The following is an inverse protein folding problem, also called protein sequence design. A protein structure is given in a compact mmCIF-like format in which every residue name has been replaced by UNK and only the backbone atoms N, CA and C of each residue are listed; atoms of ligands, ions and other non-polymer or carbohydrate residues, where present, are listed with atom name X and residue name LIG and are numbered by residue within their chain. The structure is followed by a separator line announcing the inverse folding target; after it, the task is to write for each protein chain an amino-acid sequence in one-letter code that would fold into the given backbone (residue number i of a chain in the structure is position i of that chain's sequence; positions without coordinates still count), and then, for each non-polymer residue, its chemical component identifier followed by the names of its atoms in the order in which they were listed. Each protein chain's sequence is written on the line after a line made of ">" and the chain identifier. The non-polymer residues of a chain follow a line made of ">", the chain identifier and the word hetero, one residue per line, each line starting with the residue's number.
data_IF_298053638813
#
_entry.id   IF_298053638813
#
_cell.length_a   1.000
_cell.length_b   1.000
_cell.length_c   1.000
_cell.angle_alpha   90.00
_cell.angle_beta   90.00
_cell.angle_gamma   90.00
#
_symmetry.space_group_name_H-M   'P 1'
#
loop_
_entity.id
_entity.type
_entity.pdbx_description
1 polymer ?
#
# COMPACT_ATOMS: atom_id res chain seq x y z
N UNK A 1 -5.88 4.97 -24.73
CA UNK A 1 -5.16 4.92 -23.87
C UNK A 1 -5.37 5.08 -22.33
N UNK A 2 -5.80 6.30 -22.01
CA UNK A 2 -6.85 6.45 -21.10
C UNK A 2 -7.29 5.19 -19.98
N UNK A 3 -8.27 4.37 -20.76
CA UNK A 3 -9.00 3.20 -20.33
C UNK A 3 -7.95 2.46 -19.59
N UNK A 4 -6.91 1.78 -20.72
CA UNK A 4 -5.98 0.56 -20.29
C UNK A 4 -5.40 1.22 -19.08
N UNK A 5 -4.80 2.15 -18.86
CA UNK A 5 -4.10 3.04 -17.77
C UNK A 5 -4.88 3.47 -16.62
N UNK A 6 -5.78 3.12 -16.93
CA UNK A 6 -7.52 3.67 -15.68
C UNK A 6 -7.40 1.99 -15.12
N UNK A 7 -7.24 0.78 -15.76
CA UNK A 7 -7.85 -0.29 -15.23
C UNK A 7 -6.80 -1.32 -15.05
N UNK A 8 -5.20 -0.88 -15.43
CA UNK A 8 -3.62 -0.97 -14.65
C UNK A 8 -3.67 -0.66 -13.09
N UNK A 9 -3.98 0.76 -13.24
CA UNK A 9 -3.95 1.45 -11.86
C UNK A 9 -5.04 0.87 -11.12
N UNK A 10 -5.86 0.38 -11.38
CA UNK A 10 -7.38 -0.24 -10.59
C UNK A 10 -6.32 -1.73 -10.04
N UNK A 11 -6.02 -2.58 -11.21
CA UNK A 11 -5.26 -3.50 -10.57
C UNK A 11 -4.35 -3.64 -9.83
N UNK A 12 -3.62 -2.67 -9.82
CA UNK A 12 -2.23 -2.44 -8.76
C UNK A 12 -2.66 -2.35 -7.83
N UNK A 13 -3.28 -1.12 -7.78
CA UNK A 13 -4.20 -0.41 -6.43
C UNK A 13 -4.57 -1.91 -5.54
N UNK A 14 -5.51 -2.70 -6.54
CA UNK A 14 -6.11 -4.04 -5.62
C UNK A 14 -5.00 -4.91 -5.13
N UNK A 15 -3.90 -4.99 -6.13
CA UNK A 15 -2.70 -6.43 -5.76
C UNK A 15 -1.90 -5.57 -4.36
N UNK A 16 -1.57 -4.15 -4.77
CA UNK A 16 -1.09 -3.83 -3.30
C UNK A 16 -2.13 -4.06 -2.12
N UNK A 17 -3.28 -3.59 -2.42
CA UNK A 17 -4.29 -4.33 -0.94
C UNK A 17 -3.68 -5.45 -0.55
N UNK A 18 -3.79 -6.57 -1.60
CA UNK A 18 -3.72 -8.18 -1.49
C UNK A 18 -2.59 -8.32 -0.37
N UNK A 19 -0.93 -7.95 -1.34
CA UNK A 19 -0.35 -8.01 -0.79
C UNK A 19 0.65 -7.50 0.62
N UNK A 20 0.02 -6.27 0.74
CA UNK A 20 0.36 -5.27 1.77
C UNK A 20 -0.64 -6.32 3.03
N UNK A 21 -2.00 -6.78 3.22
CA UNK A 21 -2.15 -7.89 4.39
C UNK A 21 -1.69 -9.46 4.11
N UNK A 22 -1.30 -9.74 3.26
CA UNK A 22 -0.53 -11.14 3.25
C UNK A 22 0.37 -10.22 3.84
N UNK A 23 1.39 -9.45 3.58
CA UNK A 23 2.73 -8.88 4.50
C UNK A 23 2.62 -8.96 5.55
N UNK A 24 1.27 -8.11 5.90
CA UNK A 24 1.14 -8.01 7.75
C UNK A 24 0.93 -9.24 8.14
N UNK A 25 -0.38 -10.10 7.68
CA UNK A 25 -0.64 -11.38 8.35
C UNK A 25 1.02 -11.98 8.50
N UNK A 26 1.69 -12.30 8.02
CA UNK A 26 3.30 -13.10 7.83
C UNK A 26 3.81 -12.37 8.83
N UNK A 27 3.82 -11.04 9.00
CA UNK A 27 4.68 -10.49 9.79
C UNK A 27 4.30 -10.37 11.26
N UNK A 28 3.31 -9.99 11.59
CA UNK A 28 2.32 -9.63 12.87
C UNK A 28 1.99 -11.35 13.67
N UNK A 29 0.74 -11.87 12.70
CA UNK A 29 0.82 -13.68 13.35
C UNK A 29 1.87 -13.93 14.40
N UNK A 30 3.12 -14.47 13.62
CA UNK A 30 3.99 -15.15 14.09
C UNK A 30 4.85 -14.06 15.44
N UNK A 31 4.67 -12.58 15.14
CA UNK A 31 5.33 -12.00 16.21
C UNK A 31 4.22 -12.18 17.70
N UNK A 32 3.01 -11.87 17.13
CA UNK A 32 1.86 -11.70 18.25
C UNK A 32 2.21 -13.08 19.09
N UNK A 33 2.57 -14.38 18.19
CA UNK A 33 2.67 -15.58 18.62
C UNK A 33 3.91 -16.07 19.58
N UNK A 34 4.81 -14.93 19.38
CA UNK A 34 6.27 -14.94 20.09
C UNK A 34 7.08 -16.05 19.33
N UNK A 35 6.56 -16.43 18.07
CA UNK A 35 7.65 -17.29 17.04
C UNK A 35 8.38 -16.44 16.03
N UNK A 36 9.25 -16.78 15.45
CA UNK A 36 9.85 -16.62 14.02
C UNK A 36 9.11 -15.92 12.93
N UNK A 37 8.91 -14.78 12.11
CA UNK A 37 8.16 -14.81 11.17
C UNK A 37 8.54 -15.21 10.08
N UNK A 38 8.01 -15.99 9.40
CA UNK A 38 8.33 -17.04 8.08
C UNK A 38 9.22 -16.48 6.82
N UNK A 39 10.11 -16.78 6.11
CA UNK A 39 10.92 -16.08 5.41
C UNK A 39 10.28 -15.26 4.26
N UNK A 40 8.99 -15.92 4.05
CA UNK A 40 7.76 -15.30 3.27
C UNK A 40 7.39 -14.08 3.15
N UNK A 41 7.69 -13.53 4.07
CA UNK A 41 7.23 -12.04 4.54
C UNK A 41 7.95 -10.95 3.55
N UNK A 42 8.92 -11.57 3.18
CA UNK A 42 9.82 -10.65 2.69
C UNK A 42 9.14 -10.55 1.18
N UNK A 43 9.15 -11.47 -0.06
CA UNK A 43 8.47 -11.07 -1.18
C UNK A 43 7.13 -10.44 -0.88
N UNK A 44 6.20 -10.83 0.07
CA UNK A 44 4.86 -10.15 -0.01
C UNK A 44 5.22 -8.60 0.52
N UNK A 45 6.15 -7.95 1.21
CA UNK A 45 6.66 -6.94 1.70
C UNK A 45 6.89 -5.87 -0.13
N UNK A 46 8.45 -6.78 -0.57
CA UNK A 46 8.57 -6.15 -1.71
C UNK A 46 7.03 -6.08 -2.80
N UNK A 47 6.41 -6.85 -2.97
CA UNK A 47 5.23 -6.56 -3.90
C UNK A 47 4.29 -5.52 -3.39
N UNK A 48 3.85 -5.62 -2.40
CA UNK A 48 3.27 -4.76 -1.28
C UNK A 48 3.86 -3.28 -2.08
N UNK A 49 4.95 -3.10 -1.81
CA UNK A 49 6.02 -1.45 -2.04
C UNK A 49 5.98 -1.81 -3.60
N UNK A 50 5.97 -2.42 -4.18
CA UNK A 50 6.52 -2.30 -5.57
C UNK A 50 5.21 -2.10 -6.12
N UNK A 51 3.92 -2.79 -5.80
CA UNK A 51 2.82 -2.66 -6.88
C UNK A 51 1.91 -1.00 -6.22
N UNK A 52 1.84 -0.96 -4.90
CA UNK A 52 1.73 0.86 -4.78
C UNK A 52 2.13 1.45 -5.16
N UNK A 53 4.03 1.57 -5.49
CA UNK A 53 4.17 2.79 -6.31
C UNK A 53 4.25 2.59 -7.53
N UNK A 54 4.04 1.47 -8.38
CA UNK A 54 3.39 1.44 -9.44
C UNK A 54 2.30 1.95 -9.97
N UNK A 55 1.08 1.57 -9.02
CA UNK A 55 -0.22 1.82 -8.89
C UNK A 55 -0.21 3.85 -8.98
N UNK A 56 0.95 4.46 -8.42
CA UNK A 56 1.34 5.49 -7.50
C UNK A 56 1.61 6.26 -9.02
N UNK A 57 2.19 5.42 -10.08
CA UNK A 57 2.79 6.39 -11.20
C UNK A 57 1.61 5.93 -12.09
N UNK A 58 0.86 4.95 -12.35
CA UNK A 58 -0.28 5.09 -13.23
C UNK A 58 -1.73 6.22 -12.78
N UNK A 59 -1.37 6.25 -11.82
CA UNK A 59 -2.08 7.52 -10.78
C UNK A 59 -1.54 8.60 -11.95
N UNK A 60 -0.56 9.14 -11.72
CA UNK A 60 -0.17 10.31 -12.18
C UNK A 60 0.10 10.18 -13.51
N UNK A 61 0.16 9.53 -14.38
CA UNK A 61 0.08 8.92 -15.45
C UNK A 61 -1.72 9.51 -16.00
N UNK A 62 -2.92 9.36 -15.63
CA UNK A 62 -4.07 9.21 -15.23
C UNK A 62 -5.07 10.57 -14.98
N UNK A 63 -3.67 11.25 -14.28
CA UNK A 63 -4.41 12.36 -13.27
C UNK A 63 -3.41 13.81 -14.85
N UNK A 64 -2.24 13.83 -15.74
CA UNK A 64 -2.35 14.11 -16.54
C UNK A 64 -2.90 14.14 -18.12
N UNK A 65 -3.42 13.07 -18.21
CA UNK A 65 -4.11 12.61 -19.34
C UNK A 65 -5.35 12.99 -19.07
N UNK A 66 -6.32 13.29 -17.92
CA UNK A 66 -7.49 12.98 -17.83
C UNK A 66 -7.79 14.38 -16.93
N UNK A 67 -7.18 15.17 -17.33
CA UNK A 67 -7.13 16.79 -16.81
C UNK A 67 -7.56 16.98 -15.41
N UNK A 68 -7.03 15.79 -14.13
CA UNK A 68 -7.74 16.08 -12.98
C UNK A 68 -6.79 16.70 -11.97
N UNK A 69 -5.45 17.24 -12.45
CA UNK A 69 -5.11 18.28 -11.20
C UNK A 69 -5.20 19.06 -10.84
N UNK A 70 -6.72 19.86 -11.22
CA UNK A 70 -7.39 21.04 -9.94
C UNK A 70 -8.12 20.25 -8.91
N UNK A 71 -7.78 19.02 -9.18
CA UNK A 71 -9.00 18.23 -7.79
C UNK A 71 -7.82 17.73 -6.66
N UNK A 72 -8.20 17.20 -5.75
CA UNK A 72 -8.19 17.64 -4.51
C UNK A 72 -7.39 15.62 -4.30
N UNK A 73 -8.47 14.81 -5.08
CA UNK A 73 -8.13 13.23 -4.91
C UNK A 73 -6.78 13.35 -5.49
N UNK A 74 -6.31 13.24 -6.66
CA UNK A 74 -4.90 12.66 -6.70
C UNK A 74 -3.72 13.36 -5.66
N UNK A 75 -4.26 14.68 -4.96
CA UNK A 75 -2.80 14.76 -4.46
C UNK A 75 -3.36 13.82 -2.88
N UNK A 76 -4.49 13.26 -2.78
CA UNK A 76 -4.85 12.30 -0.83
C UNK A 76 -3.95 11.29 -2.29
N UNK A 77 -4.29 10.88 -2.81
CA UNK A 77 -3.53 9.77 -3.21
C UNK A 77 -1.94 9.78 -3.12
N UNK A 78 -1.16 10.46 -3.33
CA UNK A 78 0.12 11.20 -3.27
C UNK A 78 0.17 10.42 -1.83
N UNK A 79 -0.55 11.61 -0.62
CA UNK A 79 0.17 11.23 0.55
C UNK A 79 -0.02 10.61 1.03
N UNK A 80 -1.26 9.10 0.66
CA UNK A 80 -1.07 7.72 0.15
C UNK A 80 -0.05 6.87 0.89
N UNK A 81 0.25 7.00 -0.80
CA UNK A 81 1.52 6.61 -1.10
C UNK A 81 2.64 6.87 -0.13
N UNK A 82 2.90 7.66 0.06
CA UNK A 82 3.86 8.27 1.07
C UNK A 82 3.66 7.39 2.40
N UNK A 83 2.71 7.87 3.06
CA UNK A 83 2.13 6.75 4.38
C UNK A 83 2.35 5.82 4.02
N UNK A 84 1.98 5.31 3.30
CA UNK A 84 1.48 3.94 3.29
C UNK A 84 3.58 3.20 3.17
N UNK A 85 4.42 4.06 2.44
CA UNK A 85 6.09 3.28 2.28
C UNK A 85 6.52 3.47 3.63
N UNK A 86 5.95 4.94 4.04
CA UNK A 86 7.04 5.07 5.57
C UNK A 86 6.32 4.23 6.37
N UNK A 87 5.11 4.16 6.59
CA UNK A 87 4.50 2.35 7.00
C UNK A 87 5.45 1.10 7.24
N UNK A 88 5.44 0.36 5.99
CA UNK A 88 5.99 -0.21 5.90
C UNK A 88 7.23 -0.24 5.75
N UNK A 89 8.36 0.55 5.50
CA UNK A 89 9.74 0.63 5.98
C UNK A 89 9.79 0.54 7.44
N UNK A 90 8.78 1.40 8.51
CA UNK A 90 8.83 1.04 9.44
C UNK A 90 8.35 0.22 10.29
N UNK A 91 7.56 -0.56 10.00
CA UNK A 91 7.21 -2.12 9.71
C UNK A 91 8.12 -3.36 9.67
N UNK A 92 8.83 -2.89 8.79
CA UNK A 92 10.21 -3.82 8.04
C UNK A 92 10.79 -3.61 9.38
N UNK A 93 11.29 -2.31 9.99
CA UNK A 93 12.87 -2.35 10.70
C UNK A 93 12.01 -2.95 11.68
N UNK A 94 10.59 -2.77 12.51
CA UNK A 94 10.20 -3.24 13.67
C UNK A 94 9.54 -4.85 13.66
N UNK A 95 9.88 -5.63 12.69
CA UNK A 95 10.12 -6.89 12.31
C UNK A 95 11.62 -7.48 13.09
N UNK A 96 12.38 -6.66 12.37
CA UNK A 96 14.02 -7.47 12.08
C UNK A 96 14.39 -6.29 13.46
N UNK A 97 14.41 -5.89 14.69
CA UNK A 97 14.06 -6.18 16.01
C UNK A 97 13.24 -6.90 16.94
N UNK A 98 12.44 -7.65 16.63
CA UNK A 98 11.41 -8.26 17.07
C UNK A 98 10.58 -7.55 18.07
N UNK A 99 10.32 -5.57 17.71
CA UNK A 99 9.02 -4.87 18.08
C UNK A 99 7.77 -5.24 17.98
N UNK A 100 7.12 -5.82 18.44
CA UNK A 100 6.01 -6.47 18.17
C UNK A 100 4.56 -4.95 18.48
N UNK A 101 4.94 -4.35 19.04
CA UNK A 101 3.79 -3.25 19.07
C UNK A 101 3.81 -2.14 18.08
N UNK A 102 5.39 -1.63 18.08
CA UNK A 102 5.85 -0.59 16.28
C UNK A 102 5.00 -1.64 15.52
N UNK A 103 5.43 -2.78 15.17
CA UNK A 103 4.96 -3.33 14.15
C UNK A 103 3.47 -3.54 13.94
N UNK A 104 2.95 -4.00 14.41
CA UNK A 104 1.22 -4.05 14.42
C UNK A 104 0.93 -2.16 14.14
N UNK A 105 1.52 -1.45 15.10
CA UNK A 105 0.93 -0.21 14.91
C UNK A 105 1.19 0.37 13.17
N UNK A 106 3.05 0.44 12.66
CA UNK A 106 2.88 0.50 10.98
C UNK A 106 2.37 -0.64 10.21
N UNK A 107 1.89 -1.63 10.38
CA UNK A 107 1.36 -2.17 9.47
C UNK A 107 -0.39 -2.09 9.14
N UNK A 108 -0.79 -1.65 10.60
CA UNK A 108 -2.53 -1.20 11.00
C UNK A 108 -2.41 0.18 10.36
N UNK A 109 -1.91 1.19 10.17
CA UNK A 109 -1.12 2.16 9.33
C UNK A 109 -1.50 2.25 7.74
N UNK A 110 -0.76 1.24 7.54
CA UNK A 110 -0.20 0.73 6.25
C UNK A 110 -1.48 0.10 5.38
N UNK A 111 -2.63 -0.32 6.01
CA UNK A 111 -3.79 -0.97 5.73
C UNK A 111 -4.76 -0.46 5.83
N UNK A 112 -5.13 0.76 6.89
CA UNK A 112 -5.73 1.38 7.04
C UNK A 112 -5.62 2.74 5.94
N UNK A 113 -4.47 3.03 5.58
CA UNK A 113 -4.00 4.11 4.46
C UNK A 113 -4.93 3.40 3.25
N UNK A 114 -4.56 1.77 2.73
CA UNK A 114 -4.50 1.39 1.60
C UNK A 114 -6.19 1.57 1.60
N UNK A 115 -7.03 0.65 2.43
CA UNK A 115 -8.20 0.74 2.43
C UNK A 115 -8.72 2.12 2.08
N UNK A 116 -8.66 2.93 3.01
CA UNK A 116 -9.48 4.36 2.62
C UNK A 116 -9.10 5.34 0.86
N UNK A 117 -7.78 4.53 0.84
CA UNK A 117 -7.94 5.29 -0.94
C UNK A 117 -8.15 4.80 -1.27
N UNK A 118 -8.32 3.26 -1.76
CA UNK A 118 -8.50 2.01 -3.02
C UNK A 118 -10.29 2.45 -2.30
N UNK A 119 -11.27 3.06 -1.42
CA UNK A 119 -12.46 3.17 -1.36
C UNK A 119 -13.00 4.21 -1.50
N UNK A 120 -12.03 5.39 -1.60
CA UNK A 120 -12.49 6.80 -2.46
C UNK A 120 -12.30 6.17 -3.89
N UNK A 121 -11.01 5.26 -4.40
CA UNK A 121 -11.35 5.21 -5.58
C UNK A 121 -12.40 4.44 -6.16
N UNK A 122 -13.52 3.62 -5.30
CA UNK A 122 -14.32 3.26 -6.49
C UNK A 122 -15.72 4.32 -6.14
N UNK A 123 -15.65 5.19 -5.35
CA UNK A 123 -16.60 6.50 -5.49
C UNK A 123 -16.22 7.42 -6.08
N UNK A 124 -15.14 7.71 -6.28
CA UNK A 124 -14.83 9.03 -7.19
C UNK A 124 -13.54 8.44 -7.86
N UNK A 125 -13.18 8.58 -9.39
CA UNK A 125 -12.45 8.28 -10.20
C UNK A 125 -11.03 9.50 -9.96
N UNK A 126 -9.50 9.03 -9.29
CA UNK A 126 -8.79 9.50 -10.14
C UNK A 126 -7.40 9.16 -10.29
#
# INVERSE_FOLDING_TARGET
>A
MYTAFSEAHRGLAMLACLTTVLWAALALLPTLRHRPAPRLWRPFYIAAMATTGLSGITGLVIVWMGGWLPFVFPWLGLIAIALHGVAGVRGRKALAIGAGGPLATAVTIQIVTLIVIYGLMTVKPF
#
